data_IF_921651625459
#
_entry.id   IF_921651625459
#
_cell.length_a   1.000
_cell.length_b   1.000
_cell.length_c   1.000
_cell.angle_alpha   90.00
_cell.angle_beta   90.00
_cell.angle_gamma   90.00
#
_symmetry.space_group_name_H-M   'P 1'
#
loop_
_entity.id
_entity.type
_entity.pdbx_description
1 polymer ?
#
# COMPACT_ATOMS: atom_id res chain seq x y z
N UNK A 1 18.82 -17.01 1.56
CA UNK A 1 17.07 -17.00 1.48
C UNK A 1 16.59 -15.66 0.53
N UNK A 2 15.97 -15.50 -0.83
CA UNK A 2 15.44 -14.52 -1.40
C UNK A 2 14.67 -13.79 -0.94
N UNK A 3 15.42 -12.52 -0.90
CA UNK A 3 14.55 -10.77 -0.28
C UNK A 3 13.50 -11.38 -0.83
N UNK A 4 11.69 -10.94 0.10
CA UNK A 4 10.80 -10.85 -0.38
C UNK A 4 10.39 -9.51 -1.23
N UNK A 5 11.38 -8.49 -1.03
CA UNK A 5 11.43 -7.38 -1.80
C UNK A 5 11.83 -7.14 -3.32
N UNK A 6 12.44 -7.95 -3.61
CA UNK A 6 13.44 -8.17 -4.91
C UNK A 6 12.71 -9.06 -6.05
N UNK A 7 12.16 -10.20 -5.16
CA UNK A 7 10.91 -11.13 -5.58
C UNK A 7 9.69 -10.25 -6.40
N UNK A 8 9.31 -9.41 -5.38
CA UNK A 8 8.41 -8.82 -5.26
C UNK A 8 8.37 -7.95 -6.89
N UNK A 9 9.33 -7.34 -7.11
CA UNK A 9 9.73 -6.57 -8.04
C UNK A 9 9.72 -7.10 -8.70
N UNK A 10 10.66 -8.31 -9.18
CA UNK A 10 10.52 -8.70 -10.31
C UNK A 10 9.55 -10.06 -10.86
N UNK A 11 8.41 -9.83 -9.93
CA UNK A 11 6.99 -10.30 -10.29
C UNK A 11 6.23 -9.31 -11.29
N UNK A 12 6.35 -8.10 -10.17
CA UNK A 12 5.35 -6.89 -11.51
C UNK A 12 6.28 -6.58 -12.46
N UNK A 13 7.05 -6.94 -12.84
CA UNK A 13 8.29 -5.90 -13.88
C UNK A 13 7.53 -7.41 -14.49
N UNK A 14 7.40 -8.70 -14.64
CA UNK A 14 7.15 -10.26 -15.51
C UNK A 14 5.37 -9.92 -15.72
N UNK A 15 4.95 -8.44 -14.55
CA UNK A 15 3.22 -8.86 -14.95
C UNK A 15 2.42 -9.98 -14.13
N UNK A 16 3.40 -10.90 -13.83
CA UNK A 16 2.91 -11.78 -12.79
C UNK A 16 2.55 -11.85 -11.59
N UNK A 17 1.34 -11.25 -11.29
CA UNK A 17 0.75 -10.88 -10.00
C UNK A 17 0.44 -12.03 -9.18
N UNK A 18 0.39 -13.46 -9.62
CA UNK A 18 0.25 -14.90 -8.68
C UNK A 18 1.61 -14.64 -7.92
N UNK A 19 2.82 -14.03 -8.29
CA UNK A 19 4.03 -14.37 -8.23
C UNK A 19 4.20 -12.97 -7.23
N UNK A 20 3.43 -12.07 -7.27
CA UNK A 20 4.00 -10.68 -6.90
C UNK A 20 3.10 -11.01 -5.47
N UNK A 21 1.76 -11.67 -5.33
CA UNK A 21 1.02 -11.87 -4.35
C UNK A 21 1.68 -13.09 -3.58
N UNK A 22 2.23 -14.23 -3.90
CA UNK A 22 3.09 -14.98 -3.03
C UNK A 22 4.80 -14.23 -2.41
N UNK A 23 4.88 -13.47 -2.98
CA UNK A 23 5.82 -12.87 -2.74
C UNK A 23 5.92 -11.82 -1.49
N UNK A 24 4.99 -10.68 -1.93
CA UNK A 24 3.94 -9.95 -1.04
C UNK A 24 3.55 -10.75 0.40
N UNK A 25 3.25 -12.04 0.35
CA UNK A 25 3.08 -12.66 1.54
C UNK A 25 3.61 -12.96 2.29
N UNK A 26 5.25 -12.90 1.77
CA UNK A 26 6.60 -13.11 2.24
C UNK A 26 6.96 -11.85 3.01
N UNK A 27 6.20 -10.51 2.96
CA UNK A 27 6.83 -9.72 3.51
C UNK A 27 6.90 -9.93 5.15
N UNK A 28 7.90 -9.00 5.57
CA UNK A 28 7.76 -8.53 6.94
C UNK A 28 7.97 -7.04 7.76
N UNK A 29 8.37 -6.61 8.91
CA UNK A 29 8.15 -5.84 9.21
C UNK A 29 9.39 -4.86 8.86
N UNK A 30 10.67 -5.52 8.31
CA UNK A 30 12.06 -5.52 8.06
C UNK A 30 12.02 -4.90 6.55
N UNK A 31 10.94 -4.77 5.37
CA UNK A 31 10.64 -4.98 4.54
C UNK A 31 10.71 -3.51 4.47
N UNK A 32 9.44 -2.69 5.21
CA UNK A 32 8.74 -1.41 5.50
C UNK A 32 9.57 -0.24 4.32
N UNK A 33 11.02 -0.18 4.95
CA UNK A 33 11.54 1.03 4.41
C UNK A 33 11.85 0.77 2.72
N UNK A 34 12.10 -0.33 2.33
CA UNK A 34 12.11 -0.23 1.04
C UNK A 34 10.98 -0.20 -0.09
N UNK A 35 9.74 -0.76 0.52
CA UNK A 35 8.68 -0.23 0.10
C UNK A 35 7.72 0.80 0.37
N UNK A 36 8.30 1.54 1.27
CA UNK A 36 8.29 2.91 1.55
C UNK A 36 8.87 4.26 0.75
N UNK A 37 9.90 3.83 -0.02
CA UNK A 37 10.69 3.76 -1.36
C UNK A 37 9.84 3.79 -2.65
N UNK A 38 9.24 2.60 -2.37
CA UNK A 38 8.25 2.33 -3.74
C UNK A 38 7.21 3.52 -4.09
N UNK A 39 6.42 3.51 -2.81
CA UNK A 39 5.79 4.39 -3.01
C UNK A 39 5.68 5.13 -3.82
N UNK A 40 6.73 5.62 -4.06
CA UNK A 40 7.12 7.32 -4.96
C UNK A 40 7.72 6.47 -6.81
N UNK A 41 7.08 5.59 -6.76
CA UNK A 41 7.54 5.35 -8.33
C UNK A 41 6.73 5.76 -9.33
N UNK A 42 7.73 5.60 -10.46
CA UNK A 42 6.54 6.39 -11.84
C UNK A 42 5.42 5.46 -12.34
N UNK A 43 5.61 4.06 -12.03
CA UNK A 43 4.70 2.94 -12.59
C UNK A 43 3.64 2.81 -11.46
N UNK A 44 2.06 2.85 -11.70
CA UNK A 44 1.16 2.42 -11.14
C UNK A 44 1.03 0.79 -10.49
N UNK A 45 1.43 0.53 -10.97
CA UNK A 45 1.25 -1.35 -10.36
C UNK A 45 2.71 -1.38 -9.36
N UNK A 46 3.71 -0.92 -9.62
CA UNK A 46 4.91 -0.83 -8.65
C UNK A 46 4.13 -0.13 -7.16
N UNK A 47 3.78 1.25 -7.18
CA UNK A 47 3.00 1.81 -6.53
C UNK A 47 1.90 1.16 -4.99
N UNK A 48 0.99 0.63 -6.40
CA UNK A 48 -0.08 -0.27 -5.59
C UNK A 48 0.51 -1.26 -5.04
N UNK A 49 1.03 -1.86 -5.38
CA UNK A 49 2.26 -3.75 -4.91
C UNK A 49 2.55 -2.92 -3.37
N UNK A 50 3.02 -1.35 -3.47
CA UNK A 50 4.05 -0.57 -2.63
C UNK A 50 3.02 -0.50 -1.15
N UNK A 51 1.89 0.10 -1.58
CA UNK A 51 1.02 0.71 -0.80
C UNK A 51 0.17 -0.67 -0.12
N UNK A 52 0.11 -2.04 -0.98
CA UNK A 52 -0.52 -3.28 -0.15
C UNK A 52 0.55 -3.80 0.36
N UNK A 53 1.99 -3.97 0.16
CA UNK A 53 2.79 -4.53 1.30
C UNK A 53 2.96 -4.15 2.84
N UNK A 54 3.08 -2.24 2.58
CA UNK A 54 2.63 -1.82 3.75
C UNK A 54 1.84 -2.21 5.03
N UNK A 55 0.36 -2.67 4.03
CA UNK A 55 -0.87 -2.81 4.67
C UNK A 55 0.34 -4.40 5.80
N UNK A 56 0.93 -5.04 4.84
CA UNK A 56 1.21 -6.12 5.93
C UNK A 56 2.06 -6.28 6.51
N UNK A 57 3.43 -5.45 6.18
CA UNK A 57 4.12 -5.28 7.33
C UNK A 57 3.62 -4.61 8.22
N UNK A 58 2.38 -4.00 8.47
CA UNK A 58 1.72 -3.43 9.51
C UNK A 58 2.23 -2.13 10.53
N UNK A 59 3.56 -1.59 10.10
CA UNK A 59 3.82 -0.59 11.30
C UNK A 59 3.66 0.96 10.85
N UNK A 60 3.80 1.32 11.76
CA UNK A 60 3.21 2.91 12.34
C UNK A 60 4.00 3.85 10.65
N UNK A 61 5.05 3.50 10.21
CA UNK A 61 5.87 4.51 10.02
C UNK A 61 5.16 4.85 8.44
N UNK A 62 4.67 3.53 8.12
CA UNK A 62 3.68 3.36 6.59
C UNK A 62 2.45 4.80 6.85
N UNK A 63 1.51 4.92 7.86
CA UNK A 63 0.77 5.86 7.94
C UNK A 63 0.77 7.47 7.07
N UNK A 64 1.81 7.63 7.10
CA UNK A 64 1.92 8.96 6.32
C UNK A 64 2.24 8.71 4.67
N UNK A 65 2.58 7.81 4.46
CA UNK A 65 2.50 7.56 3.24
C UNK A 65 1.71 6.69 2.35
N UNK A 66 0.64 6.18 3.09
CA UNK A 66 -0.45 5.85 2.68
C UNK A 66 -1.11 6.67 2.88
N UNK A 67 -1.35 7.68 3.88
CA UNK A 67 -2.25 9.17 3.54
C UNK A 67 -2.02 10.01 2.15
N UNK A 68 -0.73 9.66 1.76
CA UNK A 68 -0.33 10.31 0.50
C UNK A 68 -1.25 9.68 -0.81
N UNK A 69 -1.10 8.37 -0.22
CA UNK A 69 -1.59 7.59 -1.70
C UNK A 69 -3.00 7.54 -1.65
N UNK A 70 -3.65 7.98 -1.01
CA UNK A 70 -5.41 8.59 -1.19
C UNK A 70 -5.35 9.65 -1.73
N UNK A 71 -4.02 10.50 -2.36
CA UNK A 71 -4.38 11.71 -3.18
C UNK A 71 -3.73 10.94 -4.65
N UNK A 72 -3.41 9.63 -4.86
CA UNK A 72 -2.64 9.07 -6.15
C UNK A 72 -3.37 9.46 -7.07
N UNK A 73 -2.82 9.70 -8.37
CA UNK A 73 -3.30 9.82 -9.83
C UNK A 73 -4.04 8.46 -10.16
N UNK A 74 -3.60 7.21 -9.41
CA UNK A 74 -4.25 6.32 -9.93
C UNK A 74 -5.24 5.60 -9.13
N UNK A 75 -6.54 5.16 -9.52
CA UNK A 75 -7.40 4.35 -8.86
C UNK A 75 -7.25 3.67 -8.00
N UNK A 76 -6.50 2.48 -8.97
CA UNK A 76 -6.12 1.26 -7.87
C UNK A 76 -5.25 1.80 -6.82
N UNK A 77 -4.23 2.60 -6.49
CA UNK A 77 -3.53 2.87 -5.40
C UNK A 77 -4.39 3.72 -4.37
N UNK A 78 -5.42 4.63 -4.68
CA UNK A 78 -6.40 5.00 -3.82
C UNK A 78 -7.29 4.10 -2.95
N UNK A 79 -7.31 3.52 -3.70
CA UNK A 79 -8.37 2.30 -3.26
C UNK A 79 -7.89 1.54 -1.97
N UNK A 80 -6.38 0.69 -2.62
CA UNK A 80 -5.53 0.27 -1.95
C UNK A 80 -5.02 0.80 -0.76
N UNK A 81 -4.53 2.22 -1.16
CA UNK A 81 -4.14 3.20 0.52
C UNK A 81 -5.46 2.77 1.53
N UNK A 82 -6.57 3.18 0.70
CA UNK A 82 -7.97 3.30 1.91
C UNK A 82 -7.77 1.66 2.65
N UNK A 83 -7.61 0.76 2.55
CA UNK A 83 -7.96 -0.78 2.53
C UNK A 83 -6.37 -0.80 3.54
N UNK A 84 -5.56 -0.56 3.52
CA UNK A 84 -4.51 -0.64 3.86
C UNK A 84 -4.21 0.00 5.18
N UNK A 85 -4.99 1.73 5.17
CA UNK A 85 -5.28 2.41 6.58
C UNK A 85 -6.43 1.66 7.47
N UNK A 86 -7.26 0.71 6.69
CA UNK A 86 -8.56 0.31 6.85
C UNK A 86 -7.54 -0.84 7.91
N UNK A 87 -7.08 -1.39 7.35
CA UNK A 87 -6.10 -3.33 8.48
C UNK A 87 -4.91 -2.43 8.94
N UNK A 88 -4.42 -1.50 8.45
CA UNK A 88 -3.73 -0.49 10.05
C UNK A 88 -4.25 -0.68 11.13
N UNK A 89 -5.66 0.48 11.08
CA UNK A 89 -6.56 0.58 11.98
C UNK A 89 -6.93 -0.44 13.17
N UNK A 90 -6.69 -1.42 12.34
CA UNK A 90 -6.71 -2.68 13.22
C UNK A 90 -6.21 -3.36 13.79
N UNK A 91 -4.77 -2.60 13.76
CA UNK A 91 -3.80 -2.77 14.43
C UNK A 91 -2.76 -1.64 15.34
N UNK A 92 -3.20 -0.77 14.81
CA UNK A 92 -2.70 0.47 15.49
C UNK A 92 -3.42 1.73 15.79
N UNK A 93 -4.89 1.53 15.85
CA UNK A 93 -6.04 2.99 15.74
C UNK A 93 -5.59 3.70 16.17
N UNK A 94 -4.87 3.84 17.53
CA UNK A 94 -4.45 5.27 17.19
C UNK A 94 -3.28 6.41 17.02
N UNK A 95 -2.91 5.65 15.28
CA UNK A 95 -1.94 6.34 15.15
C UNK A 95 -2.71 6.15 13.05
N UNK A 96 -4.08 5.94 13.61
CA UNK A 96 -5.09 6.03 12.03
C UNK A 96 -6.15 6.32 12.03
N UNK A 97 -7.25 6.56 13.71
CA UNK A 97 -8.32 7.52 14.23
C UNK A 97 -7.83 8.79 13.32
N UNK A 98 -6.98 9.75 14.25
CA UNK A 98 -6.79 11.26 13.89
C UNK A 98 -7.12 11.35 12.58
N UNK A 99 -6.57 10.51 11.13
CA UNK A 99 -6.78 11.06 10.37
C UNK A 99 -8.02 10.29 8.95
N UNK A 100 -9.15 9.26 9.66
CA UNK A 100 -9.75 9.08 9.05
C UNK A 100 -11.26 10.22 8.54
N UNK A 101 -11.21 11.36 8.62
CA UNK A 101 -11.66 12.58 7.88
C UNK A 101 -10.60 12.43 6.58
N UNK A 102 -8.83 11.91 5.98
CA UNK A 102 -9.00 11.85 5.12
C UNK A 102 -9.44 10.43 4.23
N UNK A 103 -9.78 9.33 4.56
CA UNK A 103 -10.30 8.28 4.00
C UNK A 103 -11.76 8.55 3.77
N UNK A 104 -12.84 9.51 4.35
CA UNK A 104 -13.90 10.21 4.60
C UNK A 104 -14.10 10.64 3.21
N UNK A 105 -12.55 11.42 2.51
CA UNK A 105 -12.95 12.36 1.42
C UNK A 105 -13.34 11.61 -0.03
N UNK A 106 -12.82 9.79 0.02
CA UNK A 106 -13.06 9.02 -0.85
C UNK A 106 -14.68 8.93 -1.23
N UNK A 107 -15.55 8.79 -0.36
CA UNK A 107 -16.51 8.70 -0.46
C UNK A 107 -17.36 9.41 -1.53
N UNK A 108 -16.61 10.47 -2.24
CA UNK A 108 -16.85 11.62 -2.86
C UNK A 108 -16.03 10.88 -3.94
N UNK A 109 -14.74 10.25 -4.33
CA UNK A 109 -13.83 10.17 -5.42
C UNK A 109 -14.64 10.29 -6.75
N UNK A 110 -14.00 10.64 -7.31
CA UNK A 110 -14.35 10.38 -8.93
C UNK A 110 -14.63 8.54 -9.75
N UNK A 111 -13.77 8.08 -9.12
CA UNK A 111 -13.90 6.54 -9.46
C UNK A 111 -14.94 5.90 -8.63
N UNK A 112 -15.88 5.48 -9.09
CA UNK A 112 -16.77 4.32 -8.40
C UNK A 112 -16.24 2.69 -8.11
N UNK A 113 -14.86 2.63 -8.04
CA UNK A 113 -14.37 1.60 -7.47
C UNK A 113 -13.74 2.24 -5.91
N UNK A 114 -13.37 3.21 -5.80
CA UNK A 114 -12.79 3.83 -4.69
C UNK A 114 -13.86 4.72 -3.70
N UNK A 115 -15.18 4.97 -3.96
CA UNK A 115 -16.23 5.50 -3.52
C UNK A 115 -16.77 4.08 -2.52
#
# INVERSE_FOLDING_TARGET
MNAPVPNLLDAIDAGDDERAERAALQLTAADEPALLALVAADDSDRRWWAVRGLAVCGGTQAVPALLAALGDGDAGVRAAAAMALAVLHQRVPAAVEPHLGATARLLTDDDGMVR
#
